data_IF_662686961009
#
_entry.id   IF_662686961009
#
_cell.length_a   1.000
_cell.length_b   1.000
_cell.length_c   1.000
_cell.angle_alpha   90.00
_cell.angle_beta   90.00
_cell.angle_gamma   90.00
#
_symmetry.space_group_name_H-M   'P 1'
#
loop_
_entity.id
_entity.type
_entity.pdbx_description
1 polymer ?
#
# COMPACT_ATOMS: atom_id res chain seq x y z
N UNK A 1 8.14 -8.41 3.15
CA UNK A 1 7.10 -8.45 2.73
C UNK A 1 6.40 -9.84 2.88
N UNK A 2 6.35 -10.28 4.28
CA UNK A 2 6.19 -11.41 4.78
C UNK A 2 4.38 -11.78 4.50
N UNK A 3 4.84 -12.03 2.88
CA UNK A 3 3.15 -12.74 2.44
C UNK A 3 3.21 -13.24 1.07
N UNK A 4 2.52 -14.05 0.50
CA UNK A 4 2.86 -15.02 -0.68
C UNK A 4 2.80 -14.17 -1.81
N UNK A 5 3.77 -14.01 -2.98
CA UNK A 5 3.52 -13.09 -3.50
C UNK A 5 3.19 -14.74 -5.43
N UNK A 6 2.33 -14.47 -5.58
CA UNK A 6 1.62 -15.02 -7.05
C UNK A 6 2.28 -14.55 -8.20
N UNK A 7 2.90 -15.68 -9.32
CA UNK A 7 3.10 -14.70 -10.45
C UNK A 7 2.78 -15.44 -11.50
N UNK A 8 1.74 -14.73 -12.43
CA UNK A 8 1.59 -15.78 -13.86
C UNK A 8 1.92 -14.95 -15.33
N UNK A 9 2.70 -15.42 -16.04
CA UNK A 9 2.77 -14.78 -17.24
C UNK A 9 2.91 -15.37 -18.71
N UNK A 10 2.90 -15.12 -19.42
CA UNK A 10 3.04 -15.91 -20.32
C UNK A 10 4.22 -15.56 -21.66
N UNK A 11 5.43 -16.73 -21.76
CA UNK A 11 6.79 -16.59 -22.05
C UNK A 11 6.52 -17.33 -23.49
N UNK A 12 7.28 -17.25 -24.74
CA UNK A 12 7.94 -18.07 -25.28
C UNK A 12 8.41 -19.06 -25.54
N UNK A 13 9.28 -19.88 -24.24
CA UNK A 13 9.98 -21.13 -24.19
C UNK A 13 9.95 -21.05 -22.25
N UNK A 14 9.72 -22.14 -21.53
CA UNK A 14 9.87 -22.91 -20.45
C UNK A 14 11.29 -22.24 -19.98
N UNK A 15 12.71 -22.08 -20.96
CA UNK A 15 13.76 -22.15 -20.20
C UNK A 15 13.81 -20.08 -19.97
N UNK A 16 13.35 -19.52 -20.98
CA UNK A 16 12.93 -18.16 -20.45
C UNK A 16 11.92 -17.90 -19.50
N UNK A 17 11.06 -18.39 -19.26
CA UNK A 17 10.26 -18.63 -18.20
C UNK A 17 10.74 -18.75 -16.90
N UNK A 18 11.70 -19.70 -16.73
CA UNK A 18 12.39 -20.03 -15.54
C UNK A 18 13.20 -19.12 -14.98
N UNK A 19 14.24 -18.69 -15.98
CA UNK A 19 14.97 -17.68 -15.90
C UNK A 19 14.44 -15.80 -15.09
N UNK A 20 13.29 -15.72 -16.12
CA UNK A 20 12.62 -14.70 -15.64
C UNK A 20 11.94 -14.56 -14.64
N UNK A 21 11.11 -15.72 -14.11
CA UNK A 21 10.68 -16.11 -12.43
C UNK A 21 11.72 -15.97 -11.25
N UNK A 22 12.76 -16.43 -11.83
CA UNK A 22 14.19 -16.62 -11.19
C UNK A 22 14.70 -14.91 -10.42
N UNK A 23 14.58 -13.91 -11.80
CA UNK A 23 15.05 -12.84 -11.61
C UNK A 23 13.79 -11.79 -10.66
N UNK A 24 12.60 -12.33 -11.26
CA UNK A 24 11.49 -11.94 -10.72
C UNK A 24 11.27 -12.16 -8.89
N UNK A 25 12.28 -13.36 -8.84
CA UNK A 25 11.96 -13.17 -7.01
C UNK A 25 13.29 -12.84 -6.59
N UNK A 26 14.38 -12.37 -7.15
CA UNK A 26 15.16 -12.13 -6.81
C UNK A 26 15.49 -10.59 -6.42
N UNK A 27 14.44 -9.80 -7.11
CA UNK A 27 14.38 -8.94 -7.06
C UNK A 27 13.30 -8.23 -5.84
N UNK A 28 12.42 -9.00 -5.94
CA UNK A 28 11.56 -8.97 -4.57
C UNK A 28 12.24 -9.09 -3.72
N UNK A 29 13.09 -10.10 -3.24
CA UNK A 29 14.23 -10.74 -2.09
C UNK A 29 15.00 -9.47 -1.72
N UNK A 30 15.41 -9.01 -3.17
CA UNK A 30 16.16 -7.48 -2.77
C UNK A 30 15.88 -6.41 -2.06
N UNK A 31 14.40 -5.80 -2.93
CA UNK A 31 13.53 -5.09 -2.42
C UNK A 31 13.10 -5.30 -0.91
N UNK A 32 13.04 -6.22 -0.63
CA UNK A 32 12.77 -6.59 1.25
C UNK A 32 13.77 -6.43 1.76
N UNK A 33 15.05 -6.44 1.47
CA UNK A 33 16.23 -5.93 2.21
C UNK A 33 16.37 -4.31 2.33
N UNK A 34 15.72 -4.03 1.44
CA UNK A 34 15.87 -2.25 1.76
C UNK A 34 14.86 -1.76 2.50
N UNK A 35 13.22 -2.36 2.10
CA UNK A 35 12.14 -1.43 2.68
C UNK A 35 11.62 -2.45 3.60
N UNK A 36 12.13 -3.50 4.26
CA UNK A 36 11.04 -4.07 5.47
C UNK A 36 11.57 -3.13 6.70
N UNK A 37 10.32 -2.92 7.28
CA UNK A 37 10.88 -2.03 8.91
C UNK A 37 10.84 -3.40 10.06
N UNK A 38 10.96 -4.76 9.34
CA UNK A 38 10.75 -5.79 10.28
C UNK A 38 12.59 -6.26 10.44
N UNK A 39 12.93 -6.27 9.31
CA UNK A 39 14.19 -6.58 9.23
C UNK A 39 15.52 -5.73 9.62
N UNK A 40 16.28 -6.48 10.94
CA UNK A 40 17.47 -5.64 11.27
C UNK A 40 18.41 -5.34 10.77
N UNK A 41 19.11 -4.17 10.19
CA UNK A 41 20.16 -3.84 9.42
C UNK A 41 19.25 -3.68 8.00
N UNK A 42 17.86 -3.47 7.64
CA UNK A 42 17.39 -2.70 6.14
C UNK A 42 17.81 -1.61 6.43
N UNK A 43 17.89 -1.51 5.08
CA UNK A 43 18.21 0.05 4.45
C UNK A 43 17.49 1.43 4.98
N UNK A 44 15.72 1.19 5.23
CA UNK A 44 14.85 2.11 5.62
C UNK A 44 14.91 1.94 7.27
N UNK A 45 15.46 1.02 8.24
CA UNK A 45 15.51 0.65 9.79
C UNK A 45 17.07 1.53 10.02
N UNK A 46 18.57 1.32 9.40
CA UNK A 46 19.42 2.55 9.27
C UNK A 46 18.99 3.87 8.70
N UNK A 47 18.35 4.01 8.21
CA UNK A 47 17.85 5.65 8.06
C UNK A 47 17.12 5.75 8.78
N UNK A 48 15.94 5.36 9.24
CA UNK A 48 15.89 5.61 10.68
C UNK A 48 16.39 5.58 12.17
N UNK A 49 17.21 4.92 12.19
CA UNK A 49 18.25 5.32 12.85
C UNK A 49 18.74 6.39 13.12
N UNK A 50 19.16 7.10 12.27
CA UNK A 50 20.05 8.76 11.91
C UNK A 50 18.51 9.58 12.55
N UNK A 51 17.53 9.70 12.49
CA UNK A 51 16.24 10.47 12.84
C UNK A 51 16.25 11.42 14.10
N UNK A 52 16.34 12.73 13.81
CA UNK A 52 16.78 13.83 14.98
C UNK A 52 18.21 14.02 14.82
N UNK A 53 18.82 13.14 14.52
CA UNK A 53 20.25 13.50 14.74
C UNK A 53 21.09 14.85 13.35
N UNK A 54 20.44 15.59 13.14
CA UNK A 54 20.85 16.25 12.18
C UNK A 54 21.40 15.80 10.67
N UNK A 55 21.87 14.77 10.53
CA UNK A 55 22.70 14.21 9.64
C UNK A 55 21.59 14.25 8.27
N UNK A 56 22.28 14.33 7.05
CA UNK A 56 21.67 13.48 5.54
C UNK A 56 22.94 12.36 5.59
N UNK A 57 21.83 11.69 5.00
CA UNK A 57 22.36 9.96 4.85
C UNK A 57 21.92 9.78 3.17
N UNK A 58 22.86 9.15 2.38
CA UNK A 58 22.90 8.65 1.34
C UNK A 58 22.37 7.51 1.31
N UNK A 59 21.47 7.33 0.42
CA UNK A 59 20.40 6.20 0.24
C UNK A 59 20.32 5.34 -1.45
N UNK A 60 20.10 4.59 -1.87
CA UNK A 60 20.08 3.50 -2.77
C UNK A 60 18.89 4.39 -3.75
N UNK A 61 18.81 3.81 -5.19
CA UNK A 61 18.08 4.74 -5.99
C UNK A 61 16.88 4.24 -5.89
N UNK A 62 16.90 2.60 -5.16
CA UNK A 62 15.35 2.01 -4.66
C UNK A 62 14.40 2.94 -3.57
N UNK A 63 15.52 2.74 -2.35
CA UNK A 63 14.67 3.79 -1.00
C UNK A 63 14.49 5.09 -1.31
N UNK A 64 15.12 6.01 -2.36
CA UNK A 64 14.48 7.42 -2.81
C UNK A 64 13.90 7.66 -3.61
N UNK A 65 13.40 6.52 -4.18
CA UNK A 65 12.87 6.40 -5.40
C UNK A 65 10.80 5.55 -4.51
N UNK A 66 11.01 4.95 -3.66
CA UNK A 66 10.21 4.90 -2.97
C UNK A 66 9.36 5.93 -2.09
N UNK A 67 10.59 6.71 -1.24
CA UNK A 67 10.15 7.53 -0.88
C UNK A 67 9.76 8.96 -1.55
N UNK A 68 9.74 8.75 -2.42
CA UNK A 68 10.11 10.34 -3.51
C UNK A 68 8.36 9.93 -4.04
N UNK A 69 7.81 8.78 -4.20
CA UNK A 69 6.66 8.54 -4.11
C UNK A 69 5.41 8.48 -3.05
N UNK A 70 6.48 7.94 -1.89
CA UNK A 70 5.29 8.24 -0.74
C UNK A 70 4.91 9.95 -0.60
N UNK A 71 6.20 10.67 -0.90
CA UNK A 71 6.39 11.97 -0.54
C UNK A 71 5.13 12.49 -1.16
N UNK A 72 5.31 11.72 -2.63
CA UNK A 72 4.02 12.44 -3.41
C UNK A 72 2.24 11.81 -3.26
N UNK A 73 2.04 10.75 -2.53
CA UNK A 73 0.88 10.53 -2.18
C UNK A 73 0.92 10.68 -0.51
N UNK A 74 1.79 11.33 -0.18
CA UNK A 74 1.21 11.75 1.94
C UNK A 74 0.80 13.46 0.81
N UNK A 75 1.63 13.91 -0.03
CA UNK A 75 0.98 15.43 -0.18
C UNK A 75 -0.38 15.63 -0.75
N UNK A 76 -0.87 14.21 -1.49
CA UNK A 76 -1.85 15.01 -2.74
C UNK A 76 -3.20 14.25 -2.08
N UNK A 77 -2.93 13.30 -0.74
CA UNK A 77 -3.65 12.84 0.34
C UNK A 77 -4.06 13.64 1.57
N UNK A 78 -2.83 14.82 1.80
CA UNK A 78 -3.22 15.55 3.21
C UNK A 78 -2.39 15.06 4.09
N UNK A 79 -1.83 13.86 3.71
CA UNK A 79 -1.31 13.02 5.12
C UNK A 79 -1.78 11.94 5.53
N UNK A 80 -2.78 11.42 4.97
CA UNK A 80 -3.90 10.36 4.84
C UNK A 80 -3.12 8.91 4.73
N UNK A 81 -2.65 9.65 4.00
CA UNK A 81 -1.24 8.20 3.36
C UNK A 81 -0.11 8.85 4.14
N UNK A 82 1.39 8.15 5.13
CA UNK A 82 2.16 8.92 5.73
C UNK A 82 3.10 8.10 5.72
N UNK A 83 4.25 7.50 5.39
CA UNK A 83 5.12 6.34 5.28
C UNK A 83 6.08 6.83 7.04
N UNK A 84 6.26 7.86 7.12
CA UNK A 84 6.86 7.76 9.00
C UNK A 84 6.02 7.42 9.74
N UNK A 85 4.69 6.88 9.39
CA UNK A 85 3.80 5.82 10.81
C UNK A 85 4.41 5.28 11.44
N UNK A 86 5.55 4.82 11.07
CA UNK A 86 6.28 3.53 11.79
C UNK A 86 6.19 3.87 13.08
N UNK A 87 6.45 4.74 13.84
CA UNK A 87 6.21 4.69 15.66
C UNK A 87 4.83 4.60 15.78
N UNK A 88 3.99 4.66 15.32
CA UNK A 88 2.52 4.57 15.67
C UNK A 88 1.72 3.44 15.24
N UNK A 89 2.48 2.99 13.93
CA UNK A 89 2.16 1.80 13.75
C UNK A 89 2.98 0.41 14.69
N UNK A 90 4.24 0.42 15.04
CA UNK A 90 5.02 -0.36 16.21
C UNK A 90 4.26 -0.06 17.61
N UNK A 91 3.34 0.93 17.69
CA UNK A 91 2.63 1.00 19.00
C UNK A 91 1.37 -0.05 19.08
N UNK A 92 0.78 0.48 18.17
CA UNK A 92 -0.28 -0.50 17.68
C UNK A 92 -0.03 -2.01 17.20
N UNK A 93 0.84 -2.73 16.60
CA UNK A 93 0.90 -3.80 16.49
C UNK A 93 1.45 -4.71 17.78
N UNK A 94 2.61 -3.82 18.68
CA UNK A 94 2.73 -4.68 20.00
C UNK A 94 1.80 -4.51 20.74
N UNK A 95 0.54 -3.25 20.44
CA UNK A 95 -0.57 -3.46 21.45
C UNK A 95 -1.48 -4.69 21.15
N UNK A 96 -1.62 -4.73 20.17
CA UNK A 96 -2.41 -5.80 19.14
C UNK A 96 -1.93 -7.60 20.05
N UNK A 97 -0.93 -7.40 19.91
CA UNK A 97 -0.20 -8.34 19.93
C UNK A 97 0.15 -8.78 21.37
N UNK A 98 0.21 -7.81 22.28
CA UNK A 98 -0.15 -8.12 24.38
C UNK A 98 -1.27 -7.97 24.20
N UNK A 99 -2.25 -7.73 23.64
CA UNK A 99 -3.69 -7.62 24.07
C UNK A 99 -4.26 -6.68 25.13
N UNK A 100 -2.92 -4.77 24.72
CA UNK A 100 -3.40 -3.99 25.71
C UNK A 100 -3.63 -2.60 25.18
N UNK A 101 -4.55 -1.64 25.29
CA UNK A 101 -4.93 -0.21 25.01
C UNK A 101 -3.82 0.40 25.00
N UNK A 102 -2.84 1.48 23.78
CA UNK A 102 -1.96 1.69 24.61
C UNK A 102 -2.71 2.95 25.25
N UNK A 103 -1.40 3.70 25.79
CA UNK A 103 -1.54 4.81 27.17
C UNK A 103 -1.85 6.63 26.05
N UNK A 104 -2.46 7.45 26.38
CA UNK A 104 -2.85 8.58 26.19
C UNK A 104 -1.35 9.17 25.67
N UNK A 105 -0.05 8.70 26.36
CA UNK A 105 1.23 9.56 26.91
C UNK A 105 1.99 8.83 25.46
N UNK A 106 1.63 7.37 25.51
CA UNK A 106 2.50 6.45 24.37
C UNK A 106 1.91 7.18 22.85
N UNK A 107 1.08 7.32 22.69
CA UNK A 107 0.27 7.39 21.29
C UNK A 107 0.44 9.17 21.01
N UNK A 108 0.49 9.93 22.36
CA UNK A 108 1.09 11.46 21.80
C UNK A 108 2.57 11.62 21.18
N UNK A 109 3.40 10.28 22.24
CA UNK A 109 4.41 10.09 21.70
C UNK A 109 4.88 9.84 20.60
N UNK A 110 4.14 8.53 19.85
CA UNK A 110 4.52 8.20 18.67
C UNK A 110 3.87 9.17 17.65
N UNK A 111 3.20 9.66 18.11
CA UNK A 111 2.10 11.32 16.82
C UNK A 111 3.29 12.31 16.56
N UNK A 112 3.84 12.70 17.33
CA UNK A 112 4.78 13.78 17.78
C UNK A 112 6.00 13.52 16.30
N UNK A 113 6.36 11.85 16.57
CA UNK A 113 7.65 11.41 15.11
C UNK A 113 6.97 10.81 14.28
N UNK A 114 5.94 11.42 13.65
CA UNK A 114 5.19 11.63 12.26
C UNK A 114 4.82 12.84 12.09
N UNK A 115 5.26 12.74 10.38
CA UNK A 115 4.83 13.87 9.71
C UNK A 115 5.96 14.46 8.62
N UNK A 116 5.02 13.42 7.21
CA UNK A 116 5.75 13.37 6.02
C UNK A 116 6.70 14.62 5.88
N UNK A 117 6.20 15.83 6.03
CA UNK A 117 6.82 16.94 5.56
C UNK A 117 8.56 17.05 6.48
N UNK A 118 8.84 16.63 7.41
CA UNK A 118 9.69 16.10 8.47
C UNK A 118 10.74 15.75 7.36
N UNK A 119 10.49 14.56 6.60
CA UNK A 119 11.26 14.33 5.84
C UNK A 119 12.01 15.03 5.01
N UNK A 120 13.33 15.50 4.65
CA UNK A 120 13.29 16.41 3.68
C UNK A 120 14.67 15.39 2.90
N UNK A 121 14.44 15.68 1.88
CA UNK A 121 15.54 14.70 0.60
C UNK A 121 15.90 15.98 -0.20
N UNK A 122 17.18 15.73 -0.41
CA UNK A 122 18.06 16.35 -1.66
C UNK A 122 18.29 15.13 -2.45
N UNK A 123 17.50 15.96 -4.02
CA UNK A 123 16.73 15.41 -5.01
C UNK A 123 18.22 15.04 -5.89
N UNK A 124 18.90 16.03 -6.14
CA UNK A 124 20.46 15.84 -6.60
C UNK A 124 21.53 15.11 -5.89
N UNK A 125 21.57 14.61 -4.88
CA UNK A 125 22.72 14.00 -4.16
C UNK A 125 22.02 12.64 -3.75
N UNK A 126 20.66 12.43 -3.56
CA UNK A 126 20.22 11.09 -2.92
C UNK A 126 20.75 11.40 -1.77
N UNK A 127 20.36 12.54 -1.20
CA UNK A 127 19.97 11.88 0.33
C UNK A 127 19.33 12.55 1.04
N UNK A 128 18.90 12.07 2.55
CA UNK A 128 17.80 11.94 3.06
C UNK A 128 18.13 12.67 4.41
N UNK A 129 17.52 13.26 5.30
CA UNK A 129 17.17 14.14 6.47
C UNK A 129 15.64 13.51 7.02
N UNK A 130 16.24 12.71 8.70
CA UNK A 130 14.64 12.53 8.80
C UNK A 130 14.67 13.76 9.88
N UNK A 131 14.15 14.43 10.17
CA UNK A 131 14.39 15.61 11.29
C UNK A 131 14.06 15.70 12.79
N UNK A 132 12.80 14.94 13.03
CA UNK A 132 12.05 14.47 13.81
C UNK A 132 12.52 13.75 15.14
N UNK A 133 12.82 13.46 15.82
CA UNK A 133 13.53 12.09 16.88
C UNK A 133 12.29 11.63 17.25
N UNK A 134 13.04 9.68 17.19
CA UNK A 134 12.53 8.96 16.72
C UNK A 134 11.27 8.73 15.77
N UNK A 135 11.39 9.63 14.71
CA UNK A 135 10.79 9.22 13.39
C UNK A 135 11.16 7.64 13.23
N UNK A 136 10.43 7.19 12.77
CA UNK A 136 10.75 5.66 11.85
C UNK A 136 9.84 5.72 10.10
N UNK A 137 10.37 5.30 9.58
CA UNK A 137 9.77 5.42 7.80
C UNK A 137 8.85 3.58 8.43
N UNK A 138 8.07 3.61 7.40
CA UNK A 138 7.05 2.35 7.37
C UNK A 138 6.56 2.47 5.48
N UNK A 139 6.97 1.15 5.35
CA UNK A 139 6.56 1.31 3.50
C UNK A 139 5.42 -0.02 3.39
N UNK A 140 4.93 -0.07 4.38
CA UNK A 140 3.58 -1.21 4.77
C UNK A 140 2.63 -0.90 3.72
N UNK A 141 2.23 -0.08 3.62
CA UNK A 141 1.20 0.55 2.63
C UNK A 141 1.66 1.50 1.34
N UNK A 142 2.37 0.61 1.32
CA UNK A 142 3.28 1.23 -0.68
C UNK A 142 3.81 -0.15 -1.21
N UNK A 143 4.57 -0.47 -0.54
CA UNK A 143 5.96 -1.36 -0.21
C UNK A 143 5.49 -2.90 -1.27
N UNK A 144 3.78 -3.14 -1.35
CA UNK A 144 3.93 -4.41 -1.36
C UNK A 144 3.23 -3.88 -3.32
N UNK A 145 2.72 -3.13 -3.48
CA UNK A 145 2.44 -2.47 -4.95
C UNK A 145 3.63 -2.14 -5.74
N UNK A 146 4.43 -1.68 -4.96
CA UNK A 146 6.06 -1.42 -5.76
C UNK A 146 6.73 -2.62 -5.97
N UNK A 147 6.61 -3.40 -5.23
CA UNK A 147 7.41 -4.43 -5.40
C UNK A 147 6.48 -5.06 -6.48
N UNK A 148 4.89 -5.01 -6.94
CA UNK A 148 4.63 -5.95 -7.97
C UNK A 148 4.90 -5.38 -8.95
N UNK A 149 4.93 -3.46 -8.89
CA UNK A 149 5.25 -3.09 -10.21
C UNK A 149 6.92 -3.06 -10.96
N UNK A 150 7.52 -3.72 -9.79
CA UNK A 150 9.23 -4.10 -10.15
C UNK A 150 9.15 -5.18 -10.77
N UNK A 151 8.55 -5.99 -10.20
CA UNK A 151 8.57 -7.78 -10.70
C UNK A 151 8.10 -7.31 -12.39
N UNK A 152 6.48 -6.63 -12.68
CA UNK A 152 6.48 -5.99 -14.30
C UNK A 152 7.51 -5.67 -14.64
N UNK A 153 8.19 -4.63 -14.43
CA UNK A 153 9.49 -3.96 -14.89
C UNK A 153 10.39 -5.43 -15.18
N UNK A 154 11.06 -5.67 -14.35
CA UNK A 154 12.15 -7.00 -14.60
C UNK A 154 11.19 -7.68 -15.63
N UNK A 155 10.03 -8.24 -15.78
CA UNK A 155 9.44 -9.36 -16.64
C UNK A 155 9.54 -8.63 -17.97
N UNK A 156 9.89 -7.19 -18.26
CA UNK A 156 9.10 -6.04 -19.31
C UNK A 156 11.14 -6.13 -20.06
N UNK A 157 12.22 -6.34 -19.21
CA UNK A 157 13.01 -6.53 -19.80
C UNK A 157 13.69 -8.14 -20.44
N UNK A 158 12.76 -8.42 -19.48
CA UNK A 158 12.91 -10.60 -20.97
C UNK A 158 11.82 -9.90 -22.01
N UNK A 159 11.08 -9.16 -22.40
CA UNK A 159 9.98 -8.77 -23.65
C UNK A 159 8.87 -9.54 -23.27
N UNK A 160 8.73 -10.15 -21.82
CA UNK A 160 7.83 -10.18 -21.23
C UNK A 160 6.23 -9.42 -20.61
N UNK A 161 5.80 -9.37 -21.68
CA UNK A 161 4.75 -7.94 -21.32
C UNK A 161 3.31 -8.48 -20.89
N UNK A 162 2.68 -9.64 -21.04
CA UNK A 162 1.46 -10.19 -20.58
C UNK A 162 1.51 -11.09 -19.45
N UNK A 163 1.60 -10.15 -18.23
CA UNK A 163 1.82 -10.89 -17.12
C UNK A 163 1.30 -9.97 -15.85
N UNK A 164 1.06 -10.94 -14.45
CA UNK A 164 0.00 -10.73 -13.71
C UNK A 164 0.61 -10.88 -12.29
N UNK A 165 1.16 -10.19 -11.31
CA UNK A 165 1.61 -10.33 -10.19
C UNK A 165 0.40 -10.09 -9.11
N UNK A 166 0.29 -10.98 -8.02
CA UNK A 166 -0.58 -10.82 -6.76
C UNK A 166 0.15 -10.49 -5.44
N UNK A 167 0.81 -9.58 -4.84
CA UNK A 167 1.50 -9.59 -4.10
C UNK A 167 0.64 -9.24 -2.88
N UNK A 168 0.06 -10.79 -2.20
CA UNK A 168 -1.22 -10.90 -1.28
C UNK A 168 -2.22 -9.88 -1.00
N UNK A 169 -3.02 -9.72 -2.38
CA UNK A 169 -4.17 -8.72 -2.35
C UNK A 169 -3.48 -7.57 -3.30
N UNK A 170 -2.27 -6.94 -3.42
CA UNK A 170 -1.89 -5.76 -4.12
C UNK A 170 -1.68 -6.62 -5.76
N UNK A 171 -2.12 -6.35 -6.25
CA UNK A 171 -2.01 -6.57 -7.76
C UNK A 171 -1.26 -5.75 -8.86
N UNK A 172 -0.31 -6.18 -9.74
CA UNK A 172 0.44 -5.55 -10.63
C UNK A 172 -0.28 -6.15 -12.27
N UNK A 173 -0.70 -5.54 -13.00
CA UNK A 173 -1.40 -6.27 -14.01
C UNK A 173 -0.86 -5.79 -15.70
N UNK A 174 0.06 -6.59 -16.26
CA UNK A 174 0.67 -6.13 -17.89
C UNK A 174 -0.63 -5.95 -18.43
N UNK A 175 -0.11 -6.49 -19.86
CA UNK A 175 -1.03 -6.93 -21.25
C UNK A 175 -1.76 -7.67 -20.99
N UNK A 176 -2.84 -8.07 -21.55
CA UNK A 176 -3.94 -8.80 -21.67
C UNK A 176 -3.09 -9.88 -21.88
N UNK A 177 -3.54 -11.64 -21.40
CA UNK A 177 -3.31 -12.80 -21.97
C UNK A 177 -3.34 -12.70 -23.35
N UNK A 178 -2.65 -13.85 -24.01
CA UNK A 178 -3.26 -13.97 -25.64
C UNK A 178 -4.45 -14.86 -25.72
N UNK A 179 -5.25 -13.81 -26.54
CA UNK A 179 -6.45 -13.96 -27.33
C UNK A 179 -7.55 -13.52 -26.27
N UNK A 180 -7.25 -12.64 -25.40
CA UNK A 180 -8.13 -12.05 -23.96
C UNK A 180 -7.91 -10.75 -23.73
N UNK A 181 -9.04 -9.87 -23.59
CA UNK A 181 -9.02 -8.61 -23.61
C UNK A 181 -8.23 -8.09 -22.23
N UNK A 182 -8.35 -8.79 -21.11
CA UNK A 182 -7.65 -8.10 -20.70
C UNK A 182 -7.57 -9.39 -18.96
N UNK A 183 -6.90 -9.84 -18.02
CA UNK A 183 -6.98 -10.29 -16.89
C UNK A 183 -8.07 -10.73 -15.90
N UNK A 184 -8.61 -11.71 -15.65
CA UNK A 184 -10.49 -11.87 -15.05
C UNK A 184 -9.06 -11.72 -13.26
N UNK A 185 -10.18 -10.77 -12.33
CA UNK A 185 -9.75 -10.54 -11.08
C UNK A 185 -11.35 -10.35 -10.25
N UNK A 186 -10.97 -11.10 -9.90
CA UNK A 186 -12.67 -11.15 -8.54
C UNK A 186 -12.28 -10.38 -7.63
N UNK A 187 -12.95 -8.84 -7.16
CA UNK A 187 -12.99 -8.52 -6.51
C UNK A 187 -14.67 -8.20 -5.04
N UNK A 188 -13.89 -8.66 -3.74
CA UNK A 188 -14.84 -9.22 -3.47
C UNK A 188 -14.72 -8.19 -1.93
N UNK A 189 -16.09 -7.12 -1.61
CA UNK A 189 -15.83 -6.54 -0.29
C UNK A 189 -16.88 -6.62 0.76
N UNK A 190 -17.32 -7.75 0.53
CA UNK A 190 -17.90 -7.97 2.17
C UNK A 190 -17.72 -9.69 1.85
N UNK A 191 -17.39 -10.34 2.99
CA UNK A 191 -17.19 -12.11 3.13
C UNK A 191 -18.67 -12.69 3.66
N UNK A 192 -18.86 -11.94 4.24
CA UNK A 192 -20.04 -11.95 5.55
C UNK A 192 -21.19 -11.64 5.30
N UNK A 193 -21.53 -10.60 3.85
CA UNK A 193 -23.11 -10.86 3.33
C UNK A 193 -22.24 -11.80 2.22
N UNK A 194 -23.38 -12.75 1.63
CA UNK A 194 -23.19 -14.00 1.32
C UNK A 194 -23.38 -13.33 -0.67
N UNK A 195 -22.54 -11.96 -0.78
CA UNK A 195 -22.42 -11.34 -1.70
C UNK A 195 -21.59 -11.89 -2.99
N UNK A 196 -21.77 -12.37 -4.20
CA UNK A 196 -20.86 -12.53 -5.11
C UNK A 196 -20.05 -11.81 -5.42
N UNK A 197 -18.09 -12.44 -5.50
CA UNK A 197 -17.45 -11.35 -5.85
C UNK A 197 -17.39 -10.82 -7.18
N UNK A 198 -17.14 -9.51 -7.17
CA UNK A 198 -17.66 -8.77 -8.58
C UNK A 198 -16.53 -9.78 -9.69
N UNK A 199 -16.80 -9.90 -10.17
CA UNK A 199 -15.77 -9.86 -11.27
C UNK A 199 -15.17 -8.69 -12.53
N UNK A 200 -13.90 -8.49 -12.79
CA UNK A 200 -13.49 -6.94 -13.73
C UNK A 200 -12.95 -7.81 -14.55
N UNK A 201 -12.38 -6.94 -16.00
CA UNK A 201 -11.21 -7.45 -16.91
C UNK A 201 -10.89 -6.76 -16.50
N UNK A 202 -9.25 -6.81 -16.41
CA UNK A 202 -8.30 -5.63 -16.11
C UNK A 202 -6.81 -5.67 -16.82
N UNK A 203 -6.39 -4.74 -17.14
CA UNK A 203 -4.91 -4.96 -18.46
C UNK A 203 -4.55 -3.40 -17.66
N UNK A 204 -2.83 -3.37 -17.62
CA UNK A 204 -2.00 -2.13 -17.37
C UNK A 204 -2.60 -1.21 -16.15
N UNK A 205 -2.64 -2.11 -14.93
CA UNK A 205 -3.27 -1.21 -14.00
C UNK A 205 -2.69 -2.18 -12.74
N UNK A 206 -3.00 -1.29 -11.06
CA UNK A 206 -2.84 -1.92 -10.15
C UNK A 206 -4.19 -1.63 -9.80
N UNK A 207 -4.18 -3.07 -8.30
CA UNK A 207 -5.24 -3.28 -7.95
C UNK A 207 -5.34 -3.36 -6.35
N UNK A 208 -5.73 -2.76 -5.12
CA UNK A 208 -5.52 -2.82 -4.31
C UNK A 208 -6.40 -2.77 -3.13
N UNK A 209 -6.64 -3.93 -2.43
CA UNK A 209 -7.32 -3.65 -1.16
C UNK A 209 -6.68 -3.60 0.15
N UNK A 210 -7.13 -2.44 0.86
CA UNK A 210 -6.85 -2.50 2.33
C UNK A 210 -8.29 -2.45 3.12
N UNK A 211 -8.45 -3.55 4.20
CA UNK A 211 -9.51 -3.95 4.92
C UNK A 211 -9.17 -4.50 6.30
N UNK A 212 -9.72 -4.46 7.17
CA UNK A 212 -9.36 -4.39 8.69
C UNK A 212 -9.96 -5.86 8.76
N UNK A 213 -10.41 -6.86 7.97
CA UNK A 213 -11.15 -8.16 8.95
C UNK A 213 -10.52 -9.12 9.33
N UNK A 214 -9.17 -9.05 9.88
CA UNK A 214 -8.46 -10.32 10.63
C UNK A 214 -7.33 -9.80 11.62
N UNK A 215 -7.11 -8.33 11.55
CA UNK A 215 -6.35 -7.70 12.53
C UNK A 215 -6.82 -6.61 13.73
N UNK A 216 -7.41 -6.85 14.39
CA UNK A 216 -7.42 -5.89 15.48
C UNK A 216 -7.39 -5.84 16.71
N UNK A 217 -7.48 -4.91 17.46
CA UNK A 217 -7.78 -4.97 19.07
C UNK A 217 -8.76 -4.68 19.48
N UNK A 218 -9.41 -5.44 20.56
CA UNK A 218 -10.38 -4.92 21.24
C UNK A 218 -10.22 -4.60 22.45
N UNK A 219 -11.21 -3.89 22.46
CA UNK A 219 -10.92 -2.94 24.23
C UNK A 219 -12.03 -1.72 24.83
N UNK A 220 -12.55 -2.49 25.61
CA UNK A 220 -14.23 -1.87 26.37
C UNK A 220 -15.19 -1.65 25.51
N UNK A 221 -15.43 -3.43 24.44
CA UNK A 221 -16.55 -3.76 23.69
C UNK A 221 -16.17 -2.84 22.58
N UNK A 222 -15.07 -1.95 22.07
CA UNK A 222 -14.73 -1.14 20.79
C UNK A 222 -13.51 -2.00 20.23
N UNK A 223 -13.98 -2.11 18.58
CA UNK A 223 -12.30 -2.90 18.05
C UNK A 223 -12.01 -1.57 17.13
N UNK A 224 -10.63 -2.06 17.16
CA UNK A 224 -9.32 -0.72 16.72
C UNK A 224 -8.57 -1.64 16.18
N UNK A 225 -8.81 -0.92 14.23
CA UNK A 225 -8.15 -1.01 13.16
C UNK A 225 -6.23 -1.00 13.99
N UNK A 226 -5.54 -2.16 13.07
CA UNK A 226 -3.87 -2.00 12.41
C UNK A 226 -3.79 -1.00 11.39
N UNK A 227 -4.73 -0.39 11.29
CA UNK A 227 -4.52 0.91 10.12
C UNK A 227 -4.93 1.96 11.16
N UNK A 228 -3.82 2.93 11.32
CA UNK A 228 -4.23 4.23 12.17
C UNK A 228 -4.09 5.35 11.53
N UNK A 229 -5.02 5.81 12.26
CA UNK A 229 -5.00 7.58 11.90
C UNK A 229 -4.03 8.07 12.05
N UNK A 230 -3.39 8.67 10.90
CA UNK A 230 -1.94 9.83 11.06
C UNK A 230 -2.65 11.15 12.07
N UNK A 231 -3.64 11.33 11.88
CA UNK A 231 -4.06 12.81 12.78
C UNK A 231 -4.26 12.46 14.05
N UNK A 232 -5.03 11.39 14.60
CA UNK A 232 -5.12 10.94 15.90
C UNK A 232 -4.00 10.06 16.94
N UNK A 233 -3.46 9.50 15.59
CA UNK A 233 -2.51 8.40 16.15
C UNK A 233 -2.96 7.19 17.04
N UNK A 234 -4.44 6.77 16.24
CA UNK A 234 -5.27 5.54 17.18
C UNK A 234 -6.08 5.08 15.99
N UNK A 235 -5.77 3.65 16.29
CA UNK A 235 -6.63 2.64 15.14
C UNK A 235 -8.06 2.84 14.86
N UNK A 236 -7.94 2.61 13.32
CA UNK A 236 -9.62 3.50 13.09
C UNK A 236 -10.48 2.34 13.76
N UNK A 237 -11.74 2.67 14.35
CA UNK A 237 -12.42 2.59 15.05
C UNK A 237 -13.93 1.72 14.28
N UNK A 238 -13.81 2.06 12.78
CA UNK A 238 -14.92 1.78 11.91
C UNK A 238 -14.14 0.80 11.09
N UNK A 239 -14.91 -0.09 10.74
CA UNK A 239 -14.81 -0.88 10.10
C UNK A 239 -14.93 -0.56 8.65
N UNK A 240 -13.06 -0.49 7.96
CA UNK A 240 -13.35 0.50 6.48
C UNK A 240 -12.98 -0.67 5.53
N UNK A 241 -13.26 -1.19 4.66
CA UNK A 241 -12.87 -1.73 3.16
C UNK A 241 -12.58 -0.57 1.79
N UNK A 242 -11.25 -0.69 1.20
CA UNK A 242 -11.25 0.26 0.24
C UNK A 242 -10.45 -0.79 -0.97
N UNK A 243 -11.39 -0.82 -1.91
CA UNK A 243 -10.60 -1.35 -3.32
C UNK A 243 -10.38 -0.10 -4.45
N UNK A 244 -9.16 -0.15 -4.82
CA UNK A 244 -8.50 1.38 -5.22
C UNK A 244 -7.82 0.08 -6.74
N UNK A 245 -8.07 0.86 -7.88
CA UNK A 245 -7.88 0.46 -8.92
C UNK A 245 -7.25 1.81 -9.73
N UNK A 246 -6.12 1.83 -9.99
CA UNK A 246 -5.09 2.76 -9.91
C UNK A 246 -4.32 2.36 -11.20
N UNK A 247 -3.34 3.35 -11.65
CA UNK A 247 -2.25 3.16 -13.22
C UNK A 247 -1.24 2.15 -13.14
N UNK A 248 -0.76 1.47 -11.81
CA UNK A 248 -0.18 0.74 -11.42
C UNK A 248 -0.30 0.35 -9.94
N UNK A 249 0.39 -1.06 -9.30
CA UNK A 249 0.12 -1.12 -8.08
C UNK A 249 0.81 -0.46 -6.87
N UNK A 250 1.69 0.55 -7.20
CA UNK A 250 2.00 1.31 -5.55
C UNK A 250 1.07 2.49 -5.55
N UNK A 251 0.60 2.55 -6.27
CA UNK A 251 -0.58 4.02 -6.96
C UNK A 251 -1.86 3.83 -6.19
N UNK A 252 -2.01 2.27 -6.28
CA UNK A 252 -3.24 1.36 -5.56
C UNK A 252 -3.28 0.89 -4.06
N UNK A 253 -1.95 0.45 -3.83
CA UNK A 253 -1.52 0.28 -2.52
C UNK A 253 -1.93 1.62 -1.52
N UNK A 254 -1.11 2.80 -1.71
CA UNK A 254 -0.81 3.63 -1.03
C UNK A 254 -2.03 4.94 -1.41
N UNK A 255 -3.07 4.30 -2.60
CA UNK A 255 -4.04 4.84 -1.81
C UNK A 255 -4.82 4.30 -1.35
N UNK A 256 -5.52 3.03 -1.65
CA UNK A 256 -6.38 1.78 -0.47
C UNK A 256 -6.27 2.20 0.89
N UNK A 257 -5.01 2.60 1.01
CA UNK A 257 -4.51 3.37 2.38
C UNK A 257 -5.28 4.27 2.92
N UNK A 258 -4.87 5.06 2.12
CA UNK A 258 -5.52 6.21 2.07
C UNK A 258 -7.32 7.04 2.48
N UNK A 259 -7.58 5.94 1.27
CA UNK A 259 -9.39 6.71 0.83
C UNK A 259 -9.77 5.29 2.49
N UNK A 260 -9.17 4.38 3.31
CA UNK A 260 -9.52 3.89 4.38
C UNK A 260 -9.35 4.90 5.68
N UNK A 261 -8.43 5.80 5.99
CA UNK A 261 -8.31 6.56 6.79
C UNK A 261 -9.13 7.65 6.47
N UNK A 262 -9.57 7.63 5.35
CA UNK A 262 -10.33 9.28 4.80
C UNK A 262 -12.02 8.63 5.10
N UNK A 263 -11.99 7.66 4.96
CA UNK A 263 -13.90 6.88 5.02
C UNK A 263 -14.31 7.50 4.04
N UNK A 264 -15.78 7.27 3.60
CA UNK A 264 -16.96 7.53 2.60
C UNK A 264 -16.72 9.12 2.18
N UNK A 265 -17.27 9.91 3.26
CA UNK A 265 -17.18 11.34 2.94
C UNK A 265 -15.90 11.97 2.52
N UNK A 266 -14.63 11.74 3.54
CA UNK A 266 -14.11 12.72 2.87
C UNK A 266 -12.78 12.04 0.95
N UNK A 267 -13.08 10.85 1.37
CA UNK A 267 -12.70 9.58 0.23
C UNK A 267 -13.61 10.36 -1.03
N UNK A 268 -14.88 11.04 -0.92
CA UNK A 268 -15.39 11.35 -2.39
C UNK A 268 -14.94 12.79 -2.83
N UNK A 269 -14.60 13.38 -1.98
CA UNK A 269 -13.78 14.90 -2.05
C UNK A 269 -12.27 14.87 -2.63
N UNK A 270 -11.88 13.70 -1.83
CA UNK A 270 -10.30 13.50 -2.69
C UNK A 270 -10.22 12.95 -4.07
N UNK A 271 -11.36 11.92 -4.31
CA UNK A 271 -11.25 11.15 -5.90
C UNK A 271 -11.90 12.37 -6.50
N UNK A 272 -12.61 13.56 -6.37
CA UNK A 272 -12.94 14.29 -7.49
C UNK A 272 -11.81 15.23 -8.07
N UNK A 273 -10.46 14.70 -7.48
CA UNK A 273 -9.47 15.74 -7.70
C UNK A 273 -8.70 14.19 -8.41
N UNK A 274 -9.09 13.15 -8.68
CA UNK A 274 -8.37 12.33 -8.94
C UNK A 274 -9.30 11.57 -9.77
N UNK A 275 -10.17 11.84 -11.00
CA UNK A 275 -11.30 11.04 -11.62
C UNK A 275 -10.35 9.73 -12.35
N UNK A 276 -9.35 9.81 -12.14
CA UNK A 276 -8.78 8.12 -13.12
C UNK A 276 -8.66 7.57 -12.10
N UNK A 277 -8.75 6.97 -11.24
CA UNK A 277 -8.69 6.23 -10.48
C UNK A 277 -10.21 5.24 -10.01
N UNK A 278 -10.33 4.08 -9.65
CA UNK A 278 -11.11 3.76 -9.83
C UNK A 278 -11.69 3.58 -8.05
N UNK A 279 -12.35 3.90 -6.87
CA UNK A 279 -12.41 3.51 -5.52
C UNK A 279 -13.99 3.01 -5.46
N UNK A 280 -13.75 1.68 -4.48
CA UNK A 280 -14.97 0.79 -4.11
C UNK A 280 -14.51 0.91 -2.46
N UNK A 281 -15.55 1.45 -1.63
CA UNK A 281 -14.87 1.67 -0.49
C UNK A 281 -16.63 1.18 0.31
N UNK A 282 -16.39 0.55 1.63
CA UNK A 282 -17.28 -0.03 2.51
C UNK A 282 -16.74 0.82 3.88
N UNK A 283 -17.67 1.50 4.60
CA UNK A 283 -17.58 1.92 5.99
C UNK A 283 -18.55 1.12 7.09
N UNK A 284 -18.34 0.48 7.93
CA UNK A 284 -19.40 -0.26 8.62
C UNK A 284 -19.09 0.53 10.40
N UNK A 285 -20.03 1.72 10.47
CA UNK A 285 -20.48 1.47 12.07
C UNK A 285 -21.08 1.18 12.49
N UNK A 286 -20.74 -0.12 13.45
CA UNK A 286 -21.95 -0.58 14.41
C UNK A 286 -23.33 -1.62 13.27
N UNK A 287 -24.05 -1.03 13.44
CA UNK A 287 -25.13 -1.19 12.22
C UNK A 287 -25.21 -0.49 11.15
N UNK A 288 -24.38 0.67 10.69
CA UNK A 288 -24.93 1.41 9.73
C UNK A 288 -23.44 1.12 8.94
N UNK A 289 -23.69 0.46 7.68
CA UNK A 289 -23.07 0.44 6.90
C UNK A 289 -23.46 1.38 5.35
N UNK A 290 -22.38 2.37 5.08
CA UNK A 290 -21.81 3.06 4.05
C UNK A 290 -21.14 2.49 2.85
N UNK A 291 -21.95 2.49 1.60
CA UNK A 291 -21.24 1.86 0.70
C UNK A 291 -20.77 2.77 -0.45
N UNK A 292 -19.93 2.80 -0.72
CA UNK A 292 -19.60 3.91 -2.39
C UNK A 292 -19.00 3.59 -3.02
N UNK A 293 -19.27 3.59 -4.14
CA UNK A 293 -18.28 3.32 -5.67
C UNK A 293 -18.14 4.48 -6.17
N UNK A 294 -17.17 4.71 -6.85
CA UNK A 294 -16.94 5.78 -7.71
C UNK A 294 -17.19 5.91 -8.92
N UNK A 295 -18.23 6.72 -9.92
CA UNK A 295 -18.36 6.51 -11.31
C UNK A 295 -18.19 5.62 -11.94
N UNK A 296 -16.57 5.40 -12.44
CA UNK A 296 -15.91 5.17 -13.47
C UNK A 296 -14.93 3.92 -12.87
N UNK A 297 -15.15 3.40 -11.77
CA UNK A 297 -15.04 2.19 -11.40
C UNK A 297 -14.94 0.75 -11.87
N UNK A 298 -16.13 0.60 -12.28
CA UNK A 298 -16.70 -0.62 -13.68
C UNK A 298 -15.97 -0.45 -15.06
N UNK A 299 -15.90 0.81 -15.01
CA UNK A 299 -15.24 1.62 -16.68
C UNK A 299 -13.70 1.08 -17.03
N UNK A 300 -13.36 1.54 -15.46
CA UNK A 300 -11.37 2.07 -15.87
C UNK A 300 -11.05 0.77 -16.34
N UNK A 301 -10.41 0.68 -17.04
CA UNK A 301 -9.16 -0.67 -17.38
C UNK A 301 -10.01 -1.77 -17.60
N UNK A 302 -11.32 -1.70 -17.48
CA UNK A 302 -12.30 -2.50 -18.41
C UNK A 302 -11.66 -2.48 -20.10
N UNK A 303 -11.90 -3.54 -20.51
CA UNK A 303 -11.80 -3.83 -21.89
C UNK A 303 -13.32 -3.22 -22.43
N UNK A 304 -13.66 -2.57 -22.35
CA UNK A 304 -15.28 -2.46 -22.60
C UNK A 304 -15.67 -0.86 -22.81
N UNK A 305 -14.57 -0.45 -23.70
CA UNK A 305 -14.56 0.57 -24.60
C UNK A 305 -14.46 0.54 -25.62
N UNK A 306 -15.69 0.36 -26.56
CA UNK A 306 -15.82 0.26 -28.02
C UNK A 306 -15.93 1.51 -28.25
#
# INVERSE_FOLDING_TARGET
MGSVFNLSFYAPSDSLAQVASDSVFARINYLNGILSDYLDGSEVNRLSASAGQGQWVYVSDVLYNVLAQSQYFSAKTSGAFDCTMGPVVQLWRRATRRGYFPEKQQIKWARKAVGYRLVKIDHQQKRVQLKQKNMRLDFGAIGKGYAADQALEVLRHYHILSAFLDAGGDLAIGNAPPQQTGWRVEVSNDKQANTAPQTLILKNCGVATSGHTYRYLEHHGQRYSHIADPRTGVGLRTHVRTTVIASNGTAADALATAFSVLGVKKGQKMWQKMPQIGVWLIETNGQKNQHWKSPNFDLLFSGNIQ
#
